data_IF_892340299361
#
_entry.id   IF_892340299361
#
_cell.length_a   1.000
_cell.length_b   1.000
_cell.length_c   1.000
_cell.angle_alpha   90.00
_cell.angle_beta   90.00
_cell.angle_gamma   90.00
#
_symmetry.space_group_name_H-M   'P 1'
#
loop_
_entity.id
_entity.type
_entity.pdbx_description
1 polymer ?
#
# COMPACT_ATOMS: atom_id res chain seq x y z
N UNK A 1 -43.52 -4.62 28.21
CA UNK A 1 -43.40 -5.49 27.44
C UNK A 1 -44.15 -5.14 26.25
N UNK A 2 -44.00 -4.74 25.30
CA UNK A 2 -44.48 -5.16 23.96
C UNK A 2 -43.20 -4.60 22.62
N UNK A 3 -42.98 -5.64 22.25
CA UNK A 3 -42.40 -6.08 20.77
C UNK A 3 -43.01 -5.33 19.95
N UNK A 4 -42.64 -4.28 18.70
CA UNK A 4 -42.56 -4.65 17.56
C UNK A 4 -42.15 -4.00 16.63
N UNK A 5 -41.26 -4.93 15.49
CA UNK A 5 -40.45 -4.26 14.78
C UNK A 5 -41.45 -4.03 13.72
N UNK A 6 -40.88 -3.66 12.33
CA UNK A 6 -40.49 -3.77 11.17
C UNK A 6 -40.78 -2.81 9.98
N UNK A 7 -39.54 -2.38 9.44
CA UNK A 7 -39.43 -2.04 8.18
C UNK A 7 -40.38 -1.45 7.27
N UNK A 8 -39.68 -0.90 5.91
CA UNK A 8 -40.49 -0.64 4.64
C UNK A 8 -40.37 0.67 4.25
N UNK A 9 -39.73 1.27 4.05
CA UNK A 9 -39.56 2.40 2.62
C UNK A 9 -39.27 1.16 1.51
N UNK A 10 -39.66 1.23 0.36
CA UNK A 10 -39.15 2.57 -0.64
C UNK A 10 -40.36 2.93 -1.44
N UNK A 11 -39.73 3.72 -1.97
CA UNK A 11 -40.54 3.96 -4.11
C UNK A 11 -41.09 5.56 -4.40
N UNK A 12 -40.02 6.16 -5.22
CA UNK A 12 -40.11 7.50 -5.85
C UNK A 12 -40.63 6.87 -7.14
N UNK A 13 -40.97 7.36 -8.20
CA UNK A 13 -40.68 9.15 -8.35
C UNK A 13 -41.79 9.57 -9.28
N UNK A 14 -41.67 10.81 -9.52
CA UNK A 14 -41.99 11.84 -11.20
C UNK A 14 -43.41 12.40 -11.09
N UNK A 15 -42.60 13.61 -11.41
CA UNK A 15 -43.47 14.76 -12.20
C UNK A 15 -42.90 15.53 -12.19
N UNK A 16 -41.70 15.75 -13.29
CA UNK A 16 -40.97 17.13 -13.84
C UNK A 16 -42.29 18.02 -15.14
N UNK A 17 -42.06 18.86 -14.96
CA UNK A 17 -43.65 18.96 -15.88
C UNK A 17 -43.41 19.89 -16.93
N UNK A 18 -42.65 19.15 -18.07
CA UNK A 18 -42.53 19.86 -19.20
C UNK A 18 -43.38 20.80 -20.16
N UNK A 19 -43.02 22.43 -20.29
CA UNK A 19 -43.94 23.01 -20.90
C UNK A 19 -43.17 23.26 -22.42
N UNK A 20 -44.07 23.20 -23.38
CA UNK A 20 -43.71 23.42 -25.03
C UNK A 20 -44.08 25.11 -24.94
N UNK A 21 -43.29 25.99 -25.70
CA UNK A 21 -42.66 25.32 -27.47
C UNK A 21 -41.78 26.56 -27.95
N UNK A 22 -41.68 26.20 -29.49
CA UNK A 22 -40.48 27.24 -29.86
C UNK A 22 -40.93 28.53 -30.91
N UNK A 23 -40.07 29.46 -31.15
CA UNK A 23 -39.92 29.61 -32.53
C UNK A 23 -39.32 31.06 -33.21
N UNK A 24 -38.69 30.70 -34.11
CA UNK A 24 -37.90 31.19 -35.27
C UNK A 24 -36.76 32.24 -34.43
N UNK A 25 -35.29 32.24 -34.92
CA UNK A 25 -35.03 32.25 -36.07
C UNK A 25 -33.72 31.70 -36.74
N UNK A 26 -33.93 31.48 -38.37
CA UNK A 26 -32.83 31.11 -39.14
C UNK A 26 -31.81 32.29 -39.46
N UNK A 27 -30.47 32.03 -39.44
CA UNK A 27 -29.66 32.48 -40.26
C UNK A 27 -28.58 31.33 -40.55
N UNK A 28 -28.78 31.07 -42.13
CA UNK A 28 -27.69 30.41 -42.43
C UNK A 28 -26.33 30.99 -42.58
N UNK A 29 -25.15 30.18 -42.16
CA UNK A 29 -23.57 30.53 -42.55
C UNK A 29 -23.17 29.86 -42.06
N UNK A 30 -22.72 28.23 -42.30
CA UNK A 30 -22.01 28.13 -43.41
C UNK A 30 -20.39 28.72 -42.90
N UNK A 31 -19.60 27.81 -42.20
CA UNK A 31 -18.11 27.54 -42.25
C UNK A 31 -17.78 26.51 -41.26
N UNK A 32 -17.48 25.55 -41.90
CA UNK A 32 -16.70 24.19 -41.20
C UNK A 32 -15.45 25.00 -40.81
N UNK A 33 -15.00 24.84 -39.09
CA UNK A 33 -13.55 25.22 -38.77
C UNK A 33 -13.54 24.59 -37.30
N UNK A 34 -12.74 23.21 -37.54
CA UNK A 34 -12.35 23.06 -35.64
C UNK A 34 -11.03 23.87 -35.25
N UNK A 35 -12.00 24.15 -34.34
CA UNK A 35 -11.30 25.13 -33.35
C UNK A 35 -11.77 24.30 -31.91
N UNK A 36 -10.93 23.46 -31.02
CA UNK A 36 -10.76 23.22 -29.96
C UNK A 36 -10.94 24.09 -28.72
N UNK A 37 -11.74 24.39 -28.00
CA UNK A 37 -11.45 25.27 -26.86
C UNK A 37 -10.18 25.12 -26.16
N UNK A 38 -9.58 26.53 -26.31
CA UNK A 38 -7.81 26.89 -24.96
C UNK A 38 -8.58 26.51 -23.84
N UNK A 39 -8.28 26.01 -23.10
CA UNK A 39 -7.91 26.61 -21.91
C UNK A 39 -6.47 25.70 -21.11
N UNK A 40 -5.36 26.35 -21.25
CA UNK A 40 -4.54 25.90 -20.46
C UNK A 40 -4.16 26.41 -18.97
N UNK A 41 -4.92 25.81 -17.95
CA UNK A 41 -3.70 25.73 -16.46
C UNK A 41 -3.71 24.48 -16.21
N UNK A 42 -2.37 24.01 -16.42
CA UNK A 42 -2.04 23.19 -16.44
C UNK A 42 -1.11 23.49 -14.68
N UNK A 43 -1.75 23.35 -13.66
CA UNK A 43 -0.98 23.19 -12.60
C UNK A 43 -0.44 22.29 -12.67
N UNK A 44 0.85 22.09 -12.04
CA UNK A 44 1.59 21.21 -12.05
C UNK A 44 1.70 20.98 -10.60
N UNK A 45 0.97 20.36 -10.06
CA UNK A 45 1.00 19.39 -9.08
C UNK A 45 1.97 19.01 -8.83
N UNK A 46 3.61 19.46 -8.27
CA UNK A 46 4.09 19.07 -7.21
C UNK A 46 3.84 17.98 -6.55
N UNK A 47 3.55 16.27 -6.05
CA UNK A 47 3.22 15.88 -5.32
C UNK A 47 4.08 14.85 -5.99
N UNK A 48 5.15 14.88 -5.76
CA UNK A 48 6.53 13.72 -5.34
C UNK A 48 6.03 13.47 -3.80
N UNK A 49 5.13 12.85 -3.54
CA UNK A 49 4.51 12.20 -2.27
C UNK A 49 6.18 11.05 -2.09
N UNK A 50 7.16 12.03 -1.70
CA UNK A 50 8.27 11.32 -0.94
C UNK A 50 8.01 10.51 0.05
N UNK A 51 7.47 9.05 -0.32
CA UNK A 51 7.11 8.26 0.97
C UNK A 51 8.36 8.59 1.49
N UNK A 52 8.74 8.96 2.53
CA UNK A 52 9.30 8.95 3.67
C UNK A 52 9.97 7.52 4.40
N UNK A 53 10.56 6.59 3.54
CA UNK A 53 11.19 5.05 3.90
C UNK A 53 12.25 5.96 4.52
N UNK A 54 12.36 5.67 5.76
CA UNK A 54 13.03 6.45 6.59
C UNK A 54 14.64 5.76 6.34
N UNK A 55 15.45 5.85 7.33
CA UNK A 55 17.29 5.16 6.19
C UNK A 55 17.17 4.57 6.27
N UNK A 56 17.46 3.85 4.89
CA UNK A 56 17.42 2.16 5.02
C UNK A 56 18.54 1.66 4.90
N UNK A 57 18.50 0.33 5.44
CA UNK A 57 19.43 -0.35 6.13
C UNK A 57 20.20 -1.45 5.21
N UNK A 58 20.04 -1.28 3.78
CA UNK A 58 20.71 -1.93 3.10
C UNK A 58 20.80 -2.80 2.66
N UNK A 59 20.29 -4.06 3.73
CA UNK A 59 19.72 -5.44 3.61
C UNK A 59 20.00 -5.89 2.06
N UNK A 60 20.67 -6.98 2.20
CA UNK A 60 20.62 -7.63 0.67
C UNK A 60 19.74 -8.58 1.36
N UNK A 61 19.14 -9.74 -0.25
CA UNK A 61 18.47 -10.14 -0.58
C UNK A 61 18.49 -11.46 0.73
N UNK A 62 19.00 -11.77 0.97
CA UNK A 62 19.30 -13.05 1.93
C UNK A 62 18.82 -12.62 3.64
N UNK A 63 19.14 -11.44 3.71
CA UNK A 63 18.20 -10.90 5.17
C UNK A 63 17.15 -10.24 4.74
N UNK A 64 16.83 -9.50 3.81
CA UNK A 64 15.38 -9.41 3.25
C UNK A 64 14.39 -10.89 3.82
N UNK A 65 14.77 -11.58 3.36
CA UNK A 65 14.67 -13.19 3.25
C UNK A 65 14.35 -13.53 4.70
N UNK A 66 15.26 -13.68 5.44
CA UNK A 66 15.07 -13.79 7.11
C UNK A 66 14.20 -12.81 7.82
N UNK A 67 14.35 -11.50 7.93
CA UNK A 67 13.44 -10.62 8.54
C UNK A 67 11.82 -10.92 7.90
N UNK A 68 11.87 -11.26 6.78
CA UNK A 68 10.07 -11.04 6.12
C UNK A 68 10.16 -12.96 7.03
N UNK A 69 10.78 -13.71 7.14
CA UNK A 69 10.44 -14.45 7.64
C UNK A 69 10.18 -15.00 8.82
N UNK A 70 10.94 -13.93 9.89
CA UNK A 70 10.70 -13.99 11.25
C UNK A 70 9.68 -12.87 11.56
N UNK A 71 8.86 -12.02 10.90
CA UNK A 71 8.26 -11.62 10.91
C UNK A 71 6.91 -12.51 10.43
N UNK A 72 6.99 -13.48 9.58
CA UNK A 72 5.64 -14.05 9.62
C UNK A 72 5.81 -14.98 10.85
N UNK A 73 6.41 -15.42 11.82
CA UNK A 73 6.41 -15.70 12.96
C UNK A 73 6.42 -14.86 14.07
N UNK A 74 6.83 -13.81 14.02
CA UNK A 74 6.41 -12.97 15.41
C UNK A 74 5.40 -12.93 16.56
N UNK A 75 4.98 -12.94 17.36
CA UNK A 75 6.56 -12.81 18.05
C UNK A 75 7.17 -14.14 19.05
N UNK A 76 6.86 -15.63 17.80
CA UNK A 76 7.93 -16.97 18.49
C UNK A 76 9.46 -16.47 17.85
N UNK A 77 10.08 -17.08 18.57
CA UNK A 77 11.60 -17.09 17.85
C UNK A 77 11.70 -18.45 17.23
N UNK A 78 12.80 -18.09 16.31
CA UNK A 78 13.09 -19.37 15.37
C UNK A 78 14.47 -19.29 15.63
N UNK A 79 15.06 -20.16 14.90
CA UNK A 79 15.79 -21.04 14.67
C UNK A 79 16.50 -20.35 13.25
N UNK A 80 18.29 -20.45 12.96
CA UNK A 80 18.34 -20.34 11.54
C UNK A 80 17.92 -21.41 10.69
N UNK A 81 18.43 -22.80 11.14
CA UNK A 81 17.69 -24.19 10.62
C UNK A 81 16.37 -23.96 9.82
N UNK A 82 15.48 -22.95 10.39
CA UNK A 82 14.43 -23.22 9.51
C UNK A 82 13.69 -22.28 8.28
N UNK A 83 14.64 -21.24 8.60
CA UNK A 83 14.87 -19.95 7.71
C UNK A 83 15.91 -20.53 5.80
N UNK A 84 15.27 -20.55 4.90
CA UNK A 84 15.51 -21.25 3.87
C UNK A 84 16.72 -20.16 3.06
N UNK A 85 17.97 -21.21 2.69
CA UNK A 85 18.64 -20.01 2.18
C UNK A 85 19.17 -19.35 3.13
N UNK A 86 19.32 -19.05 4.27
CA UNK A 86 19.42 -18.24 5.62
C UNK A 86 21.06 -18.82 6.46
N UNK A 87 21.97 -17.98 6.40
CA UNK A 87 23.21 -18.93 7.61
C UNK A 87 23.17 -18.56 8.69
N UNK A 88 23.67 -18.82 9.85
CA UNK A 88 24.28 -18.43 10.89
C UNK A 88 25.19 -16.95 10.84
N UNK A 89 26.00 -16.68 9.42
CA UNK A 89 26.85 -15.52 9.58
C UNK A 89 26.02 -14.31 8.68
N UNK A 90 24.81 -14.67 8.28
CA UNK A 90 23.58 -14.28 7.63
C UNK A 90 22.92 -13.13 9.01
N UNK A 91 22.26 -14.08 10.10
CA UNK A 91 21.92 -13.87 11.35
C UNK A 91 22.71 -12.88 12.31
N UNK A 92 23.98 -13.44 12.20
CA UNK A 92 24.94 -12.36 12.96
C UNK A 92 25.41 -11.09 11.91
N UNK A 93 25.11 -11.04 11.32
CA UNK A 93 25.44 -9.78 10.08
C UNK A 93 24.06 -8.61 10.90
N UNK A 94 22.59 -9.31 10.60
CA UNK A 94 21.58 -8.83 11.15
C UNK A 94 21.71 -8.42 12.96
N UNK A 95 22.22 -9.23 13.58
CA UNK A 95 22.40 -8.17 14.82
C UNK A 95 23.15 -7.51 15.20
N UNK A 96 24.20 -7.59 14.41
CA UNK A 96 25.28 -6.53 14.38
C UNK A 96 25.14 -5.12 13.60
N UNK A 97 23.71 -5.28 13.10
CA UNK A 97 22.95 -4.35 12.52
C UNK A 97 21.56 -3.85 13.48
N UNK A 98 21.71 -4.52 14.37
CA UNK A 98 20.34 -4.46 15.66
C UNK A 98 18.99 -4.22 15.18
N UNK A 99 18.95 -5.57 14.04
CA UNK A 99 17.49 -5.74 13.15
C UNK A 99 16.94 -6.96 13.70
N UNK A 100 18.05 -7.86 14.53
CA UNK A 100 17.15 -8.79 14.89
C UNK A 100 17.97 -9.31 16.02
N UNK A 101 17.28 -9.77 17.32
CA UNK A 101 17.78 -10.54 18.84
C UNK A 101 17.92 -11.52 18.20
N UNK A 102 19.33 -12.19 19.07
CA UNK A 102 19.48 -13.61 19.62
C UNK A 102 18.61 -14.05 20.88
N UNK A 103 17.30 -14.65 21.16
CA UNK A 103 17.32 -15.01 22.72
C UNK A 103 17.84 -16.46 22.81
N UNK A 104 17.59 -16.90 24.20
CA UNK A 104 18.00 -18.06 24.80
C UNK A 104 16.77 -19.45 24.55
N UNK A 105 16.87 -20.57 23.73
CA UNK A 105 16.23 -21.17 23.44
C UNK A 105 15.96 -22.27 24.87
N UNK A 106 14.52 -22.19 25.15
CA UNK A 106 13.91 -22.80 26.12
C UNK A 106 14.80 -24.29 26.58
N UNK A 107 14.98 -25.64 25.77
CA UNK A 107 15.88 -26.09 25.67
C UNK A 107 17.77 -25.98 25.93
N UNK A 108 17.85 -24.82 25.65
CA UNK A 108 19.13 -24.15 25.59
C UNK A 108 20.07 -24.64 24.51
N UNK A 109 19.57 -25.47 23.69
CA UNK A 109 20.43 -26.17 22.63
C UNK A 109 21.14 -25.59 21.20
N UNK A 110 19.85 -24.81 20.61
CA UNK A 110 19.93 -23.80 19.02
C UNK A 110 19.80 -22.82 19.64
N UNK A 111 19.88 -21.59 18.87
CA UNK A 111 20.49 -20.07 18.96
C UNK A 111 19.39 -20.20 17.90
N UNK A 112 17.73 -18.98 18.92
CA UNK A 112 16.99 -18.36 18.09
C UNK A 112 16.79 -17.26 18.41
N UNK A 113 16.09 -16.66 17.33
CA UNK A 113 16.26 -15.39 17.08
C UNK A 113 14.86 -14.82 16.59
N UNK A 114 14.66 -13.39 16.82
CA UNK A 114 13.48 -12.52 16.77
C UNK A 114 13.88 -11.22 15.97
N UNK A 115 12.70 -11.13 15.63
CA UNK A 115 12.57 -9.25 15.02
C UNK A 115 12.94 -8.41 16.10
N UNK A 116 14.23 -7.42 15.84
CA UNK A 116 14.00 -6.31 16.93
C UNK A 116 13.21 -4.93 16.20
N UNK A 117 13.02 -3.92 17.31
CA UNK A 117 11.98 -2.86 16.61
C UNK A 117 12.82 -2.41 15.17
N UNK A 118 13.40 -1.93 14.69
CA UNK A 118 14.70 -1.59 14.02
C UNK A 118 14.06 -2.77 12.61
N UNK A 119 13.91 -3.65 12.83
CA UNK A 119 13.85 -5.25 11.84
C UNK A 119 12.15 -5.28 11.45
N UNK A 120 11.01 -4.85 12.66
CA UNK A 120 9.95 -4.20 11.96
C UNK A 120 9.82 -3.34 11.53
N UNK A 121 10.49 -1.79 11.21
CA UNK A 121 10.49 -1.11 10.60
C UNK A 121 10.94 -1.24 9.29
N UNK A 122 11.97 -1.95 9.13
CA UNK A 122 12.39 -2.24 7.68
C UNK A 122 11.43 -3.46 7.23
N UNK A 123 10.76 -4.22 7.86
CA UNK A 123 9.74 -5.05 7.14
C UNK A 123 8.39 -4.60 6.89
N UNK A 124 8.19 -3.44 7.40
CA UNK A 124 7.00 -2.52 7.04
C UNK A 124 7.63 -2.01 5.91
N UNK A 125 8.51 -1.37 5.55
CA UNK A 125 9.52 -0.59 5.16
C UNK A 125 9.45 -1.20 3.44
N UNK A 126 9.78 -2.64 3.47
CA UNK A 126 9.32 -3.63 2.47
C UNK A 126 8.04 -3.95 2.24
N UNK A 127 7.34 -4.13 2.83
CA UNK A 127 5.81 -4.50 2.63
C UNK A 127 5.36 -3.03 1.90
N UNK A 128 5.45 -1.95 2.34
CA UNK A 128 5.24 -0.97 1.56
C UNK A 128 5.59 -0.93 -0.10
N UNK A 129 7.37 -0.85 -0.52
CA UNK A 129 7.43 -0.89 -1.44
C UNK A 129 6.96 -2.15 -2.28
N UNK A 130 6.56 -3.50 -2.08
CA UNK A 130 5.82 -4.43 -2.40
C UNK A 130 4.83 -4.00 -3.02
N UNK A 131 3.97 -3.57 -2.29
CA UNK A 131 2.24 -2.75 -2.66
C UNK A 131 2.33 -1.68 -3.48
N UNK A 132 3.97 -0.90 -3.30
CA UNK A 132 3.70 0.29 -4.85
C UNK A 132 4.08 -0.14 -6.12
N UNK A 133 4.41 -1.31 -5.91
CA UNK A 133 5.37 -1.55 -7.08
C UNK A 133 4.05 -2.95 -7.44
N UNK A 134 3.25 -3.32 -6.73
CA UNK A 134 2.15 -3.92 -7.35
C UNK A 134 0.86 -3.16 -8.12
N UNK A 135 0.91 -1.87 -7.22
CA UNK A 135 -0.17 -0.81 -7.76
C UNK A 135 0.03 0.12 -8.67
N UNK A 136 1.11 -0.28 -9.30
CA UNK A 136 1.80 0.39 -10.83
C UNK A 136 2.13 1.54 -10.68
N UNK A 137 2.32 2.53 -9.51
CA UNK A 137 2.89 3.69 -9.40
C UNK A 137 4.59 4.10 -9.80
N UNK A 138 5.19 2.95 -10.15
CA UNK A 138 6.15 3.26 -10.74
C UNK A 138 6.02 3.00 -12.44
N UNK A 139 4.57 2.97 -13.18
CA UNK A 139 4.49 2.18 -14.86
C UNK A 139 4.34 3.67 -15.59
N UNK A 140 5.07 4.79 -15.48
CA UNK A 140 5.28 5.67 -16.71
C UNK A 140 6.42 6.04 -16.79
#
# INVERSE_FOLDING_TARGET
>A
MANEKADELPTHPVCLQLTDFPTISKTREEMAMKRRPASSSRVQRKRREEFDDGPRLGLGNRQNKAIRFLDQYYPEPQPTSVIPGVSDITMEELIARGVVAEVQAPDGKERVFILAVRGEDEVRRLKLQETSLRNGIGKR
#
